data_IF_583457037782
#
_entry.id   IF_583457037782
#
_cell.length_a   1.000
_cell.length_b   1.000
_cell.length_c   1.000
_cell.angle_alpha   90.00
_cell.angle_beta   90.00
_cell.angle_gamma   90.00
#
_symmetry.space_group_name_H-M   'P 1'
#
loop_
_entity.id
_entity.type
_entity.pdbx_description
1 polymer ?
#
# COMPACT_ATOMS: atom_id res chain seq x y z
N UNK A 1 2.54 11.41 -22.10
CA UNK A 1 3.46 11.61 -21.61
C UNK A 1 3.91 11.93 -20.20
N UNK A 2 2.80 11.64 -18.80
CA UNK A 2 2.57 11.55 -17.55
C UNK A 2 3.47 10.84 -17.12
N UNK A 3 3.52 9.10 -17.60
CA UNK A 3 3.54 7.87 -16.30
C UNK A 3 4.79 8.11 -15.98
N UNK A 4 6.29 8.49 -16.66
CA UNK A 4 7.77 8.67 -16.01
C UNK A 4 7.94 9.90 -15.16
N UNK A 5 7.02 10.94 -14.94
CA UNK A 5 7.12 11.87 -13.54
C UNK A 5 6.74 11.47 -12.44
N UNK A 6 5.34 10.93 -13.18
CA UNK A 6 4.94 10.58 -11.22
C UNK A 6 6.02 9.23 -10.54
N UNK A 7 7.01 8.65 -11.28
CA UNK A 7 7.74 7.46 -10.22
C UNK A 7 8.91 8.77 -10.03
N UNK A 8 9.55 10.04 -10.30
CA UNK A 8 10.38 11.19 -9.85
C UNK A 8 9.50 11.54 -8.30
N UNK A 9 8.05 11.40 -7.98
CA UNK A 9 7.81 11.63 -6.70
C UNK A 9 8.34 10.73 -5.84
N UNK A 10 8.29 10.98 -4.50
CA UNK A 10 8.42 9.71 -3.22
C UNK A 10 6.84 9.15 -3.08
N UNK A 11 6.82 7.81 -2.99
CA UNK A 11 5.82 6.61 -2.85
C UNK A 11 4.54 8.00 -1.99
N UNK A 12 4.98 8.15 -0.68
CA UNK A 12 3.61 8.99 -0.16
C UNK A 12 3.28 10.01 -1.02
N UNK A 13 3.73 10.70 -2.05
CA UNK A 13 3.24 12.08 -2.67
C UNK A 13 2.65 11.03 -4.15
N UNK A 14 3.26 10.24 -4.41
CA UNK A 14 2.56 9.45 -5.46
C UNK A 14 1.06 8.80 -5.40
N UNK A 15 1.39 7.92 -3.92
CA UNK A 15 0.08 7.55 -3.08
C UNK A 15 -0.80 8.68 -3.13
N UNK A 16 -0.33 9.75 -2.53
CA UNK A 16 -2.01 11.04 -2.00
C UNK A 16 -1.92 11.56 -3.73
N UNK A 17 -1.07 11.72 -4.72
CA UNK A 17 -1.89 11.86 -5.80
C UNK A 17 -2.99 11.08 -6.21
N UNK A 18 -2.86 10.21 -6.60
CA UNK A 18 -3.19 9.04 -6.92
C UNK A 18 -4.88 9.05 -5.97
N UNK A 19 -4.78 8.78 -4.90
CA UNK A 19 -5.72 9.19 -4.13
C UNK A 19 -6.79 10.41 -4.55
N UNK A 20 -5.93 11.50 -4.33
CA UNK A 20 -6.77 12.57 -4.80
C UNK A 20 -7.43 12.76 -5.80
N UNK A 21 -6.43 11.90 -7.05
CA UNK A 21 -7.51 11.82 -8.77
C UNK A 21 -8.46 10.74 -8.43
N UNK A 22 -8.34 9.58 -7.80
CA UNK A 22 -9.51 9.12 -7.48
C UNK A 22 -10.97 9.29 -6.58
N UNK A 23 -10.50 10.48 -6.09
CA UNK A 23 -11.71 11.33 -5.34
C UNK A 23 -12.64 12.47 -6.16
N UNK A 24 -11.72 12.73 -7.27
CA UNK A 24 -12.60 13.50 -8.25
C UNK A 24 -13.59 12.67 -8.95
N UNK A 25 -14.55 13.54 -8.83
CA UNK A 25 -15.97 13.00 -9.39
C UNK A 25 -15.85 12.31 -10.67
N UNK A 26 -15.06 12.49 -11.38
CA UNK A 26 -15.00 12.19 -12.66
C UNK A 26 -14.17 10.60 -12.67
N UNK A 27 -14.16 9.98 -11.32
CA UNK A 27 -13.15 9.04 -10.98
C UNK A 27 -14.52 7.94 -10.19
N UNK A 28 -15.02 8.99 -9.58
CA UNK A 28 -16.21 8.45 -8.54
C UNK A 28 -16.62 7.05 -8.93
N UNK A 29 -16.91 6.90 -10.01
CA UNK A 29 -17.11 5.05 -10.87
C UNK A 29 -16.53 4.22 -11.12
N UNK A 30 -15.25 5.24 -11.49
CA UNK A 30 -14.21 4.40 -11.96
C UNK A 30 -13.39 3.61 -10.85
N UNK A 31 -12.55 2.56 -11.68
CA UNK A 31 -11.64 1.93 -11.11
C UNK A 31 -10.21 2.44 -11.64
N UNK A 32 -8.73 1.66 -10.99
CA UNK A 32 -8.01 2.19 -10.47
C UNK A 32 -7.11 2.10 -12.32
N UNK A 33 -7.90 1.04 -12.48
CA UNK A 33 -7.24 0.88 -14.13
C UNK A 33 -7.49 2.02 -15.15
N UNK A 34 -8.17 2.60 -15.31
CA UNK A 34 -8.62 3.97 -16.22
C UNK A 34 -7.89 4.88 -15.47
N UNK A 35 -7.96 5.21 -14.09
CA UNK A 35 -6.57 6.55 -14.00
C UNK A 35 -5.35 5.78 -14.79
N UNK A 36 -4.82 4.95 -14.35
CA UNK A 36 -3.37 4.80 -14.70
C UNK A 36 -2.94 4.80 -16.30
N UNK A 37 -4.34 4.13 -16.65
CA UNK A 37 -4.19 3.95 -18.54
C UNK A 37 -4.09 5.83 -18.68
N UNK A 38 -5.08 6.70 -18.14
CA UNK A 38 -4.98 8.07 -18.55
C UNK A 38 -3.28 8.53 -18.38
N UNK A 39 -2.81 8.25 -17.46
CA UNK A 39 -1.67 8.37 -16.24
C UNK A 39 -0.35 7.53 -18.03
N UNK A 40 -0.64 7.29 -18.39
CA UNK A 40 -0.34 5.92 -19.18
C UNK A 40 0.97 4.83 -18.52
N UNK A 41 0.46 4.16 -17.08
CA UNK A 41 1.07 3.69 -16.09
C UNK A 41 0.79 2.12 -16.29
N UNK A 42 1.28 1.65 -15.77
CA UNK A 42 0.32 -0.11 -15.92
C UNK A 42 0.12 0.09 -14.42
N UNK A 43 -1.08 -0.71 -14.26
CA UNK A 43 -1.99 -1.07 -12.91
C UNK A 43 -1.18 -2.17 -11.75
N UNK A 44 -0.09 -2.95 -12.40
CA UNK A 44 0.48 -3.62 -11.51
C UNK A 44 1.92 -2.78 -11.33
N UNK A 45 2.63 -2.39 -12.18
CA UNK A 45 3.74 -1.79 -12.15
C UNK A 45 3.55 -0.09 -10.97
N UNK A 46 2.36 -0.07 -10.79
CA UNK A 46 2.20 1.29 -9.89
C UNK A 46 1.76 0.32 -8.36
N UNK A 47 1.07 -0.65 -8.63
CA UNK A 47 0.74 -1.14 -7.31
C UNK A 47 1.65 -1.86 -6.95
N UNK A 48 3.16 -2.65 -7.26
CA UNK A 48 4.65 -3.03 -7.16
C UNK A 48 4.71 -2.02 -6.44
N UNK A 49 5.30 -0.86 -7.52
CA UNK A 49 5.88 -0.03 -6.92
C UNK A 49 5.88 0.76 -5.38
N UNK A 50 4.75 0.66 -5.16
CA UNK A 50 3.93 1.51 -3.87
C UNK A 50 4.10 0.58 -2.60
N UNK A 51 3.57 -1.00 -3.20
CA UNK A 51 3.77 -2.04 -2.16
C UNK A 51 5.28 -2.00 -1.64
N UNK A 52 6.26 -2.06 -2.61
CA UNK A 52 7.38 -1.79 -1.17
C UNK A 52 7.82 -0.54 -0.51
N UNK A 53 6.94 0.05 -0.87
CA UNK A 53 6.97 1.24 0.38
C UNK A 53 5.59 1.04 1.48
N UNK A 54 5.35 0.20 1.55
CA UNK A 54 4.14 -0.18 2.90
C UNK A 54 2.60 0.12 1.71
N UNK A 55 2.14 0.61 0.73
CA UNK A 55 1.05 1.18 0.21
C UNK A 55 0.33 0.13 -0.52
N UNK A 56 -0.75 0.21 0.61
CA UNK A 56 -1.62 -0.96 -0.62
C UNK A 56 -2.89 -0.51 -1.16
N UNK A 57 -3.40 -1.03 -2.39
CA UNK A 57 -5.15 -0.39 -3.08
C UNK A 57 -5.68 -1.15 -2.66
N UNK A 58 -6.65 -0.94 -1.81
CA UNK A 58 -8.09 -1.28 -1.30
C UNK A 58 -9.11 -1.09 -2.46
N UNK A 59 -9.65 -2.20 -3.29
CA UNK A 59 -10.64 -1.85 -4.29
C UNK A 59 -11.95 -1.15 -3.59
N UNK A 60 -12.51 -2.11 -2.32
CA UNK A 60 -13.54 -1.51 -1.64
C UNK A 60 -13.90 0.05 -1.13
N UNK A 61 -12.47 0.78 -1.28
CA UNK A 61 -12.29 2.17 -0.71
C UNK A 61 -12.06 2.92 -1.77
N UNK A 62 -11.66 2.21 -2.63
CA UNK A 62 -10.90 3.21 -4.18
C UNK A 62 -9.79 3.80 -3.69
N UNK A 63 -8.67 3.38 -2.75
CA UNK A 63 -7.74 4.70 -2.51
C UNK A 63 -6.47 3.50 -2.14
N UNK A 64 -4.98 3.52 -2.01
CA UNK A 64 -4.04 3.18 -1.18
C UNK A 64 -3.96 3.75 0.29
N UNK A 65 -3.64 2.91 0.51
CA UNK A 65 -3.14 2.96 2.34
C UNK A 65 -1.83 2.64 2.66
N UNK A 66 -1.55 3.28 3.80
CA UNK A 66 -0.02 3.09 3.88
C UNK A 66 -0.63 2.37 5.48
N UNK A 67 -0.17 0.53 5.17
CA UNK A 67 0.34 0.03 6.16
C UNK A 67 1.74 0.08 7.24
N UNK A 68 1.56 0.85 7.63
CA UNK A 68 3.24 0.81 8.55
C UNK A 68 2.82 -0.78 9.41
N UNK A 69 3.53 -1.67 8.72
CA UNK A 69 4.60 -2.74 9.98
C UNK A 69 4.80 -1.68 10.56
N UNK A 70 4.49 -1.37 11.44
CA UNK A 70 5.38 -1.58 13.42
C UNK A 70 6.45 -2.92 13.29
N UNK A 71 7.74 -2.41 12.96
CA UNK A 71 8.41 -3.36 13.81
C UNK A 71 8.07 -3.54 15.28
N UNK A 72 6.81 -4.49 15.11
CA UNK A 72 7.34 -5.32 16.81
C UNK A 72 7.92 -5.93 16.69
N UNK A 73 9.68 -5.27 17.44
CA UNK A 73 10.52 -5.85 17.84
C UNK A 73 10.43 -7.32 18.23
N UNK A 74 10.05 -8.14 17.75
CA UNK A 74 9.94 -9.59 18.23
C UNK A 74 11.44 -10.00 18.95
N UNK A 75 11.59 -8.47 19.76
CA UNK A 75 12.54 -8.75 20.97
C UNK A 75 12.26 -10.20 21.95
N UNK A 76 12.63 -11.33 21.49
CA UNK A 76 13.18 -12.42 22.68
C UNK A 76 11.84 -12.63 23.12
N UNK A 77 10.77 -12.63 22.75
CA UNK A 77 10.16 -14.17 23.79
C UNK A 77 10.79 -14.95 23.77
N UNK A 78 11.69 -15.24 24.55
CA UNK A 78 12.54 -16.64 24.85
C UNK A 78 11.27 -17.86 24.63
N UNK A 79 11.64 -18.81 24.14
CA UNK A 79 10.80 -19.80 23.91
C UNK A 79 10.83 -20.78 24.83
N UNK A 80 11.19 -20.08 25.78
CA UNK A 80 11.84 -21.47 27.26
C UNK A 80 10.64 -20.99 28.24
N UNK A 81 9.84 -19.54 28.52
CA UNK A 81 8.73 -19.94 28.87
C UNK A 81 7.48 -20.64 29.48
N UNK A 82 7.36 -21.08 28.10
CA UNK A 82 5.86 -21.25 27.41
C UNK A 82 5.87 -23.07 27.72
N UNK A 83 6.72 -24.04 27.91
CA UNK A 83 6.78 -24.98 28.64
C UNK A 83 6.67 -25.46 29.58
N UNK A 84 6.96 -23.95 30.70
CA UNK A 84 7.02 -24.44 32.15
C UNK A 84 5.50 -24.62 32.82
N UNK A 85 4.85 -23.74 32.02
CA UNK A 85 2.67 -23.40 32.23
C UNK A 85 1.94 -24.76 31.59
N UNK A 86 2.91 -25.23 31.16
CA UNK A 86 1.80 -26.25 30.58
C UNK A 86 1.82 -27.97 30.95
N UNK A 87 2.99 -28.31 31.59
CA UNK A 87 3.06 -29.20 32.46
C UNK A 87 3.11 -29.11 33.90
N UNK A 88 2.12 -28.63 34.50
CA UNK A 88 2.27 -28.96 35.93
C UNK A 88 1.70 -30.50 36.46
N UNK A 89 2.99 -31.21 36.65
CA UNK A 89 3.11 -32.29 37.53
C UNK A 89 4.11 -32.97 38.09
#
# INVERSE_FOLDING_TARGET
MYGHQIFRLTAGNRAELINRELRKAEYQDQELHQLVDSLMIAEDDLKSDLAMYGWYYIAELKCFVQIKTEHASLSSVKRSDFLTNIIGY
#
